data_IF_654784830926
#
_entry.id   IF_654784830926
#
_cell.length_a   1.000
_cell.length_b   1.000
_cell.length_c   1.000
_cell.angle_alpha   90.00
_cell.angle_beta   90.00
_cell.angle_gamma   90.00
#
_symmetry.space_group_name_H-M   'P 1'
#
loop_
_entity.id
_entity.type
_entity.pdbx_description
1 polymer ?
#
# COMPACT_ATOMS: atom_id res chain seq x y z
N UNK A 1 15.14 2.06 17.82
CA UNK A 1 14.01 1.76 17.43
C UNK A 1 13.29 2.53 16.97
N UNK A 2 12.69 2.90 15.54
CA UNK A 2 11.50 4.15 14.96
C UNK A 2 10.39 3.32 15.72
N UNK A 3 9.36 4.07 16.29
CA UNK A 3 7.95 4.03 16.64
C UNK A 3 7.26 4.57 15.78
N UNK A 4 6.41 3.56 14.76
CA UNK A 4 5.20 4.29 13.65
C UNK A 4 4.52 3.51 14.07
N UNK A 5 2.84 4.36 13.32
CA UNK A 5 2.13 3.99 13.15
C UNK A 5 1.54 2.09 13.14
N UNK A 6 2.30 1.77 11.89
CA UNK A 6 2.75 0.32 11.53
C UNK A 6 2.81 -0.79 13.47
N UNK A 7 3.03 -0.12 13.97
CA UNK A 7 3.42 -0.62 15.67
C UNK A 7 2.46 -0.46 16.70
N UNK A 8 1.39 -0.27 15.88
CA UNK A 8 -0.35 0.10 16.77
C UNK A 8 -1.05 -1.56 16.53
N UNK A 9 -0.88 -2.33 15.80
CA UNK A 9 -1.75 -3.57 15.64
C UNK A 9 -1.18 -4.36 16.25
N UNK A 10 0.53 -4.56 16.41
CA UNK A 10 0.96 -5.70 17.05
C UNK A 10 0.73 -5.12 18.90
N UNK A 11 0.74 -3.62 19.18
CA UNK A 11 0.69 -3.36 20.36
C UNK A 11 -0.66 -3.81 21.01
N UNK A 12 -1.81 -3.32 20.07
CA UNK A 12 -2.87 -3.41 20.71
C UNK A 12 -3.57 -4.97 20.78
N UNK A 13 -2.93 -5.76 20.21
CA UNK A 13 -2.83 -7.17 19.92
C UNK A 13 -2.79 -7.37 21.53
N UNK A 14 -1.16 -7.31 21.77
CA UNK A 14 -0.48 -7.73 23.07
C UNK A 14 -1.16 -7.12 24.14
N UNK A 15 -1.70 -5.72 24.19
CA UNK A 15 -2.42 -5.46 25.00
C UNK A 15 -3.91 -5.99 25.74
N UNK A 16 -4.43 -6.17 24.84
CA UNK A 16 -5.79 -7.03 24.78
C UNK A 16 -5.77 -8.31 24.94
N UNK A 17 -4.91 -8.94 24.03
CA UNK A 17 -5.03 -10.81 24.52
C UNK A 17 -3.72 -11.38 25.76
N UNK A 18 -3.01 -10.49 26.04
CA UNK A 18 -2.03 -11.04 26.75
C UNK A 18 -1.83 -9.99 28.36
N UNK A 19 -1.42 -8.62 28.24
CA UNK A 19 -1.81 -7.71 29.47
C UNK A 19 -2.88 -7.64 30.09
N UNK A 20 -4.22 -7.14 29.27
CA UNK A 20 -5.54 -7.26 29.70
C UNK A 20 -6.44 -8.20 29.65
N UNK A 21 -6.21 -9.30 29.48
CA UNK A 21 -6.93 -10.53 29.30
C UNK A 21 -7.18 -11.14 30.82
N UNK A 22 -8.39 -11.11 31.78
CA UNK A 22 -8.59 -11.72 32.48
C UNK A 22 -8.34 -13.45 32.65
N UNK A 23 -7.24 -12.91 34.45
CA UNK A 23 -6.38 -14.40 35.03
C UNK A 23 -7.67 -14.40 35.70
N UNK A 24 -7.51 -15.68 36.49
CA UNK A 24 -8.32 -16.92 37.46
C UNK A 24 -7.66 -16.13 38.74
N UNK A 25 -6.72 -15.18 39.24
CA UNK A 25 -6.23 -14.89 40.21
C UNK A 25 -6.47 -13.65 39.95
N UNK A 26 -7.02 -12.63 38.98
CA UNK A 26 -7.65 -11.32 39.02
C UNK A 26 -8.73 -11.32 40.17
N UNK A 27 -8.35 -10.14 41.45
CA UNK A 27 -9.49 -9.60 42.17
C UNK A 27 -11.03 -8.76 41.01
N UNK A 28 -12.05 -8.76 41.70
CA UNK A 28 -12.74 -8.19 41.20
C UNK A 28 -12.99 -6.74 40.83
N UNK A 29 -11.39 -5.97 41.25
CA UNK A 29 -11.13 -4.43 40.88
C UNK A 29 -10.69 -4.83 39.80
N UNK A 30 -9.43 -5.69 40.19
CA UNK A 30 -8.43 -5.55 38.51
C UNK A 30 -9.27 -6.09 37.15
N UNK A 31 -10.05 -6.54 37.69
CA UNK A 31 -11.16 -7.34 36.26
C UNK A 31 -11.72 -6.00 35.59
N UNK A 32 -12.72 -5.11 36.87
CA UNK A 32 -12.91 -3.68 36.11
C UNK A 32 -12.01 -3.04 35.50
N UNK A 33 -10.57 -2.72 36.44
CA UNK A 33 -10.06 -1.92 35.63
C UNK A 33 -9.48 -2.20 34.01
N UNK A 34 -8.84 -3.90 34.06
CA UNK A 34 -8.66 -3.95 32.79
C UNK A 34 -9.78 -4.16 31.76
N UNK A 35 -10.92 -4.36 32.24
CA UNK A 35 -12.55 -3.90 30.90
C UNK A 35 -12.35 -2.88 30.62
N UNK A 36 -12.46 -1.79 31.58
CA UNK A 36 -12.25 -0.39 31.02
C UNK A 36 -10.98 0.38 30.20
N UNK A 37 -9.81 -0.25 30.89
CA UNK A 37 -8.77 0.05 30.07
C UNK A 37 -8.99 -0.45 28.58
N UNK A 38 -9.32 -1.84 28.28
CA UNK A 38 -9.80 -2.79 27.33
C UNK A 38 -11.11 -1.74 26.22
N UNK A 39 -12.02 -1.61 27.35
CA UNK A 39 -12.94 -0.52 26.30
C UNK A 39 -12.55 0.66 25.63
N UNK A 40 -11.76 1.11 26.66
CA UNK A 40 -11.41 2.45 26.00
C UNK A 40 -10.36 2.51 24.22
N UNK A 41 -9.65 1.88 24.85
CA UNK A 41 -8.89 1.04 23.69
C UNK A 41 -9.29 1.27 22.31
N UNK A 42 -10.77 -0.22 22.21
CA UNK A 42 -11.83 -0.39 21.47
C UNK A 42 -12.36 0.34 20.58
N UNK A 43 -12.79 1.91 21.66
CA UNK A 43 -13.66 2.55 21.43
C UNK A 43 -12.59 3.89 20.82
N UNK A 44 -11.17 3.75 20.36
CA UNK A 44 -9.88 4.58 20.07
C UNK A 44 -9.80 4.13 18.69
N UNK A 45 -10.07 2.46 18.18
CA UNK A 45 -8.82 2.01 17.50
C UNK A 45 -9.93 1.12 16.39
N UNK A 46 -11.00 0.97 17.38
CA UNK A 46 -11.63 -0.39 16.34
C UNK A 46 -12.79 0.47 15.17
N UNK A 47 -12.75 1.70 15.15
CA UNK A 47 -13.43 2.14 14.09
C UNK A 47 -12.71 2.29 12.61
N UNK A 48 -14.31 1.48 11.82
CA UNK A 48 -13.72 0.94 10.48
C UNK A 48 -12.86 1.63 9.84
N UNK A 49 -12.51 2.99 9.54
CA UNK A 49 -11.19 3.65 8.96
C UNK A 49 -9.87 3.79 9.72
N UNK A 50 -9.95 4.22 11.01
CA UNK A 50 -8.80 4.21 11.57
C UNK A 50 -7.97 2.75 12.00
N UNK A 51 -9.05 1.62 12.03
CA UNK A 51 -8.44 0.03 12.01
C UNK A 51 -8.38 -0.01 10.70
N UNK A 52 -8.39 0.20 9.70
CA UNK A 52 -8.35 -0.17 8.22
C UNK A 52 -7.00 0.54 7.82
N UNK A 53 -6.82 1.94 8.42
CA UNK A 53 -5.45 2.58 8.21
C UNK A 53 -4.27 1.75 8.92
N UNK A 54 -4.66 1.17 10.59
CA UNK A 54 -3.67 0.66 11.27
C UNK A 54 -3.10 -0.68 10.62
N UNK A 55 -4.13 -1.27 10.20
CA UNK A 55 -3.77 -2.85 9.72
C UNK A 55 -3.07 -2.65 7.92
N UNK A 56 -3.29 -1.56 7.40
CA UNK A 56 -2.50 -1.47 6.13
C UNK A 56 -1.24 -1.07 6.37
N UNK A 57 -0.87 0.19 7.59
CA UNK A 57 0.39 0.14 8.16
C UNK A 57 1.65 -0.93 8.84
N UNK A 58 0.55 -1.50 9.13
CA UNK A 58 1.10 -3.07 9.70
C UNK A 58 1.37 -3.67 8.59
N UNK A 59 0.86 -4.29 8.14
CA UNK A 59 1.53 -4.94 6.82
C UNK A 59 2.63 -4.21 6.07
N UNK A 60 2.20 -3.33 5.31
CA UNK A 60 3.33 -2.32 5.08
C UNK A 60 4.75 -2.28 5.76
N UNK A 61 4.16 -2.69 7.12
CA UNK A 61 6.15 -2.21 7.68
C UNK A 61 7.09 -3.75 7.56
N UNK A 62 7.80 -3.84 6.80
CA UNK A 62 8.56 -4.91 6.32
C UNK A 62 9.29 -5.91 8.17
N UNK A 63 8.76 -5.37 9.03
CA UNK A 63 9.68 -5.81 10.51
C UNK A 63 8.27 -6.75 11.14
N UNK A 64 6.61 -6.82 10.55
CA UNK A 64 5.67 -7.27 10.94
C UNK A 64 5.03 -7.67 9.92
N UNK A 65 4.50 -7.47 8.79
CA UNK A 65 3.65 -7.78 7.48
C UNK A 65 2.51 -8.08 8.06
N UNK A 66 2.22 -9.66 7.37
CA UNK A 66 1.04 -10.59 7.93
C UNK A 66 0.71 -11.01 8.94
N UNK A 67 2.13 -10.87 9.82
CA UNK A 67 2.16 -11.64 11.21
C UNK A 67 0.74 -11.82 12.13
N UNK A 68 -0.22 -10.16 11.77
CA UNK A 68 -0.38 -9.69 13.18
C UNK A 68 -1.83 -9.60 12.63
N UNK A 69 -2.51 -10.40 11.30
CA UNK A 69 -3.63 -10.31 10.67
C UNK A 69 -4.49 -11.43 11.00
N UNK A 70 -5.52 -11.69 11.25
CA UNK A 70 -6.58 -12.68 11.24
C UNK A 70 -6.55 -12.89 9.82
N UNK A 71 -7.00 -12.02 9.26
CA UNK A 71 -7.93 -12.08 7.09
C UNK A 71 -6.74 -11.87 6.25
N UNK A 72 -5.36 -11.97 6.52
CA UNK A 72 -4.21 -12.25 6.01
C UNK A 72 -4.43 -11.92 4.05
N UNK A 73 -5.48 -12.66 3.89
CA UNK A 73 -5.86 -13.02 2.35
C UNK A 73 -6.90 -11.44 1.98
N UNK A 74 -7.79 -11.05 2.95
CA UNK A 74 -8.47 -10.01 2.28
C UNK A 74 -7.46 -8.87 2.78
N UNK A 75 -6.53 -8.36 3.64
CA UNK A 75 -5.72 -7.15 3.43
C UNK A 75 -4.87 -7.42 2.24
N UNK A 76 -4.24 -8.96 1.69
CA UNK A 76 -3.45 -8.73 0.44
C UNK A 76 -4.57 -8.13 -0.78
N UNK A 77 -5.73 -8.73 -1.06
CA UNK A 77 -6.84 -8.27 -1.80
C UNK A 77 -7.23 -6.48 -2.27
N UNK A 78 -6.75 -6.14 -0.46
CA UNK A 78 -7.15 -4.33 -0.53
C UNK A 78 -5.61 -3.79 -0.86
N UNK A 79 -5.02 -4.63 -0.72
CA UNK A 79 -3.65 -3.49 -1.05
C UNK A 79 -3.41 -3.72 -2.61
N UNK A 80 -3.87 -4.71 -2.79
CA UNK A 80 -3.63 -4.90 -4.57
C UNK A 80 -4.76 -4.12 -5.08
N UNK A 81 -5.88 -4.08 -4.92
CA UNK A 81 -6.71 -3.29 -5.37
C UNK A 81 -6.30 -1.13 -5.09
N UNK A 82 -5.84 -1.12 -4.06
CA UNK A 82 -5.19 0.14 -3.76
C UNK A 82 -4.03 0.51 -4.47
N UNK A 83 -3.32 -0.29 -5.03
CA UNK A 83 -2.15 -0.21 -5.89
C UNK A 83 -2.05 -0.11 -7.54
N UNK A 84 -3.80 -0.68 -7.69
CA UNK A 84 -4.19 -0.92 -9.38
C UNK A 84 -5.03 0.60 -9.11
N UNK A 85 -5.26 0.83 -8.21
CA UNK A 85 -6.04 2.36 -8.66
C UNK A 85 -5.24 3.68 -8.70
N UNK A 86 -4.17 3.61 -7.95
CA UNK A 86 -2.83 4.39 -7.64
C UNK A 86 -2.01 4.48 -9.65
N UNK A 87 -1.86 3.25 -9.82
CA UNK A 87 -0.74 3.04 -11.05
C UNK A 87 -1.97 3.66 -12.36
N UNK A 88 -3.27 3.35 -12.65
CA UNK A 88 -4.46 4.06 -13.20
C UNK A 88 -4.21 5.64 -13.49
N UNK A 89 -4.07 6.07 -12.24
CA UNK A 89 -4.44 7.60 -11.83
C UNK A 89 -2.81 8.73 -12.67
N UNK A 90 -2.29 8.12 -12.68
CA UNK A 90 -0.65 8.69 -13.08
C UNK A 90 -0.41 8.69 -14.54
N UNK A 91 -1.49 8.19 -14.96
CA UNK A 91 -1.45 8.66 -16.69
C UNK A 91 -2.47 10.14 -16.79
N UNK A 92 -2.82 10.76 -15.70
CA UNK A 92 -3.77 12.16 -15.94
C UNK A 92 -3.35 13.10 -14.78
N UNK A 93 -2.19 13.42 -14.47
CA UNK A 93 -1.17 14.41 -13.61
C UNK A 93 -0.40 15.67 -14.74
N UNK A 94 -1.06 16.35 -15.21
CA UNK A 94 -0.37 17.73 -15.84
C UNK A 94 0.22 18.29 -14.66
N UNK A 95 1.50 18.61 -14.83
CA UNK A 95 1.96 19.49 -13.81
C UNK A 95 1.53 20.58 -13.53
N UNK A 96 0.92 21.34 -12.96
CA UNK A 96 0.66 22.57 -12.36
C UNK A 96 1.88 23.54 -11.66
N UNK A 97 2.78 24.06 -13.20
CA UNK A 97 3.81 24.94 -12.76
C UNK A 97 4.06 25.68 -13.72
N UNK A 98 3.56 27.02 -13.28
CA UNK A 98 3.29 28.39 -13.87
C UNK A 98 4.67 29.05 -14.68
N UNK A 99 4.48 29.37 -16.16
CA UNK A 99 5.17 30.98 -16.50
C UNK A 99 4.62 30.83 -17.75
N UNK A 100 3.83 32.49 -17.72
CA UNK A 100 3.44 33.16 -18.88
C UNK A 100 4.87 33.79 -19.53
N UNK A 101 4.81 33.88 -20.97
CA UNK A 101 5.37 34.14 -21.36
C UNK A 101 5.08 33.96 -23.15
N UNK A 102 4.83 35.11 -24.36
CA UNK A 102 4.27 34.99 -25.28
C UNK A 102 5.04 34.50 -25.95
N UNK A 103 4.91 34.14 -27.63
CA UNK A 103 6.13 34.28 -28.37
C UNK A 103 6.22 33.19 -29.74
N UNK A 104 4.74 33.61 -30.64
CA UNK A 104 4.82 33.13 -32.52
C UNK A 104 5.96 31.55 -32.71
N UNK A 105 5.52 30.55 -33.18
CA UNK A 105 5.43 30.57 -34.74
C UNK A 105 5.35 28.95 -35.09
N UNK A 106 4.46 29.21 -36.29
CA UNK A 106 3.85 27.90 -36.72
C UNK A 106 5.09 26.61 -37.38
N UNK A 107 4.82 25.60 -37.03
CA UNK A 107 5.08 24.77 -38.04
C UNK A 107 4.64 23.64 -37.64
N UNK A 108 3.94 23.17 -39.32
CA UNK A 108 3.25 21.56 -39.03
C UNK A 108 4.03 20.76 -39.49
N UNK A 109 3.97 19.31 -38.90
CA UNK A 109 4.52 17.89 -39.39
C UNK A 109 4.00 17.82 -40.55
N UNK A 110 4.87 17.07 -41.52
CA UNK A 110 4.04 16.47 -42.54
C UNK A 110 4.02 15.04 -42.84
N UNK A 111 3.44 14.34 -43.06
CA UNK A 111 2.94 12.70 -42.83
C UNK A 111 4.44 11.88 -43.73
N UNK A 112 4.81 10.75 -43.18
CA UNK A 112 5.56 10.05 -43.46
C UNK A 112 5.01 9.22 -44.79
N UNK A 113 5.76 8.95 -45.69
CA UNK A 113 5.44 8.54 -46.90
C UNK A 113 6.22 7.35 -46.79
N UNK A 114 5.64 5.86 -47.43
CA UNK A 114 6.16 4.13 -47.39
C UNK A 114 5.37 3.77 -46.72
N UNK A 115 6.04 2.21 -47.50
CA UNK A 115 5.47 0.91 -46.32
C UNK A 115 5.72 0.75 -45.37
N UNK A 116 6.74 1.59 -44.54
CA UNK A 116 7.89 1.46 -43.38
C UNK A 116 6.48 2.11 -42.27
N UNK A 117 6.15 3.54 -42.82
CA UNK A 117 5.10 4.13 -42.31
C UNK A 117 3.96 3.77 -41.53
N UNK A 118 3.26 2.79 -43.02
CA UNK A 118 2.36 1.93 -42.66
C UNK A 118 2.47 0.76 -41.69
N UNK A 119 3.57 0.46 -41.86
CA UNK A 119 4.37 -0.72 -40.84
C UNK A 119 4.42 -0.10 -39.34
N UNK A 120 4.67 1.21 -39.22
CA UNK A 120 5.14 1.70 -38.30
C UNK A 120 3.70 1.99 -37.51
N UNK A 121 2.12 2.62 -38.16
CA UNK A 121 1.10 2.86 -37.66
C UNK A 121 0.37 1.85 -37.39
N UNK A 122 0.61 0.70 -38.00
CA UNK A 122 0.01 -0.97 -37.37
C UNK A 122 1.05 -1.61 -36.12
N UNK A 123 2.09 -1.32 -36.45
CA UNK A 123 2.48 -1.62 -34.85
C UNK A 123 2.31 -0.86 -33.59
N UNK A 124 1.83 0.54 -34.14
CA UNK A 124 1.11 1.67 -32.90
C UNK A 124 -0.09 1.45 -32.87
N UNK A 125 -1.37 1.21 -33.93
CA UNK A 125 -2.63 0.72 -33.76
C UNK A 125 -3.12 -1.34 -32.77
N UNK A 126 -1.57 -1.39 -32.47
CA UNK A 126 -2.04 -2.74 -32.04
C UNK A 126 -1.42 -2.49 -30.76
N UNK A 127 -1.66 -1.10 -30.20
CA UNK A 127 -1.27 -0.94 -28.68
C UNK A 127 -2.24 -0.20 -28.21
N UNK A 128 -3.43 0.14 -28.62
CA UNK A 128 -4.56 0.61 -28.07
C UNK A 128 -5.76 -0.62 -27.69
N UNK A 129 -5.05 -1.85 -26.73
CA UNK A 129 -5.87 -2.54 -26.23
C UNK A 129 -5.96 -2.07 -24.37
N UNK A 130 -7.07 -0.78 -24.59
CA UNK A 130 -7.41 -1.29 -23.07
C UNK A 130 -7.60 -1.93 -21.69
N UNK A 131 -8.07 -3.32 -22.69
CA UNK A 131 -8.12 -4.85 -21.70
C UNK A 131 -6.68 -5.09 -21.57
N UNK A 132 -5.78 -5.34 -22.61
CA UNK A 132 -4.17 -5.78 -22.44
C UNK A 132 -3.88 -5.09 -21.31
N UNK A 133 -3.73 -3.70 -21.38
CA UNK A 133 -2.60 -3.47 -20.12
C UNK A 133 -3.55 -3.00 -18.84
N UNK A 134 -4.57 -3.20 -18.33
CA UNK A 134 -5.22 -3.43 -17.22
C UNK A 134 -4.74 -4.65 -16.44
N UNK A 135 -4.99 -5.87 -17.52
CA UNK A 135 -4.70 -7.25 -17.20
C UNK A 135 -3.62 -7.42 -16.60
N UNK A 136 -2.37 -6.56 -17.40
CA UNK A 136 -0.97 -6.35 -17.56
C UNK A 136 -0.43 -5.77 -15.99
N UNK A 137 -1.10 -4.35 -15.64
CA UNK A 137 -1.16 -3.96 -14.39
C UNK A 137 -1.09 -4.53 -13.38
N UNK A 138 -2.39 -5.09 -13.52
CA UNK A 138 -2.53 -5.72 -12.64
C UNK A 138 -2.63 -6.93 -11.95
N UNK A 139 -1.70 -7.96 -13.03
CA UNK A 139 -0.45 -8.57 -12.82
C UNK A 139 1.01 -8.34 -12.40
N UNK A 140 0.86 -6.99 -12.49
CA UNK A 140 2.06 -6.65 -11.86
C UNK A 140 2.19 -6.21 -9.75
N UNK A 141 1.00 -5.44 -10.20
CA UNK A 141 0.58 -5.29 -8.14
C UNK A 141 0.22 -6.81 -7.23
N UNK A 142 -0.15 -7.43 -8.10
CA UNK A 142 -0.52 -9.07 -7.50
C UNK A 142 0.97 -9.70 -7.17
N UNK A 143 2.35 -9.89 -8.30
CA UNK A 143 3.51 -10.12 -8.43
C UNK A 143 4.34 -9.69 -7.12
N UNK A 144 3.84 -7.95 -6.48
CA UNK A 144 5.16 -7.21 -5.76
C UNK A 144 4.39 -7.30 -4.62
N UNK A 145 3.24 -7.76 -4.16
CA UNK A 145 2.31 -7.99 -3.00
C UNK A 145 2.82 -9.26 -2.54
N UNK A 146 2.51 -10.19 -3.45
CA UNK A 146 2.49 -11.97 -3.09
C UNK A 146 4.34 -11.72 -2.97
N UNK A 147 5.49 -11.10 -3.57
CA UNK A 147 7.12 -10.97 -3.20
C UNK A 147 7.01 -10.54 -2.24
N UNK A 148 6.55 -9.25 -2.16
CA UNK A 148 7.36 -8.47 -0.86
C UNK A 148 6.63 -9.02 0.31
N UNK A 149 5.10 -10.02 0.43
CA UNK A 149 4.61 -10.52 1.89
C UNK A 149 5.57 -12.05 2.29
N UNK A 150 5.82 -12.79 1.50
CA UNK A 150 6.72 -13.64 1.21
C UNK A 150 7.76 -13.62 1.88
N UNK A 151 8.75 -12.42 1.44
CA UNK A 151 9.82 -12.19 2.23
C UNK A 151 10.09 -12.36 3.96
N UNK A 152 10.97 -12.37 4.68
CA UNK A 152 11.57 -12.94 6.14
C UNK A 152 10.94 -11.45 6.13
N UNK A 153 10.86 -11.37 7.97
CA UNK A 153 10.31 -10.01 8.63
C UNK A 153 11.92 -9.47 8.40
N UNK A 154 12.32 -8.67 8.93
CA UNK A 154 13.87 -7.77 9.74
C UNK A 154 13.35 -7.57 10.92
N UNK A 155 14.22 -7.17 11.60
CA UNK A 155 14.62 -7.19 12.93
C UNK A 155 13.98 -5.68 13.38
N UNK A 156 12.60 -5.87 14.68
CA UNK A 156 12.36 -4.55 15.12
C UNK A 156 12.91 -3.51 15.09
N UNK A 157 14.34 -3.70 15.38
CA UNK A 157 15.69 -2.70 15.58
C UNK A 157 16.31 -1.59 14.43
N UNK A 158 15.41 -2.41 13.55
CA UNK A 158 15.92 -1.74 11.90
C UNK A 158 14.78 -0.74 11.76
N UNK A 159 15.57 0.60 10.72
CA UNK A 159 13.96 1.28 10.50
C UNK A 159 13.84 0.90 9.24
N UNK A 160 12.11 0.82 9.31
CA UNK A 160 11.18 0.14 8.00
C UNK A 160 11.52 1.17 6.87
N UNK A 161 11.58 2.81 7.22
CA UNK A 161 11.56 3.30 6.00
C UNK A 161 12.67 3.14 5.07
N UNK A 162 13.73 3.16 6.15
CA UNK A 162 14.91 2.72 5.05
C UNK A 162 14.75 1.79 4.42
N UNK A 163 14.71 0.53 4.79
CA UNK A 163 14.70 -0.95 4.20
C UNK A 163 13.58 -0.35 2.59
N UNK A 164 12.47 0.37 2.52
CA UNK A 164 11.86 0.41 1.78
C UNK A 164 12.55 0.80 0.89
N UNK A 165 13.48 2.39 0.99
CA UNK A 165 13.92 2.77 0.65
C UNK A 165 15.44 2.18 -0.43
N UNK A 166 16.14 1.13 0.42
CA UNK A 166 17.13 0.44 0.05
C UNK A 166 16.35 -0.76 -1.42
N UNK A 167 14.65 -1.20 -0.86
CA UNK A 167 14.28 -2.31 -1.78
C UNK A 167 13.13 -1.18 -2.94
N UNK A 168 13.63 -0.17 -3.33
CA UNK A 168 12.43 0.39 -4.26
C UNK A 168 12.52 0.18 -5.56
N UNK A 169 13.65 -0.65 -5.94
CA UNK A 169 13.84 -0.63 -7.09
C UNK A 169 12.86 -2.53 -7.39
N UNK A 170 12.95 -2.80 -6.41
CA UNK A 170 12.27 -4.71 -6.29
C UNK A 170 10.87 -3.89 -6.15
N UNK A 171 10.47 -3.38 -5.31
CA UNK A 171 9.33 -2.31 -4.94
C UNK A 171 8.96 -1.71 -5.75
N UNK A 172 8.75 -1.06 -6.68
CA UNK A 172 8.19 0.11 -7.14
C UNK A 172 7.02 1.13 -6.69
#
# INVERSE_FOLDING_TARGET
TCITISSLRPVLQHLTETILAEKDDDSNLVRSMKHAICKNLQERYEDSDMANVIDMACVLDPRFKLNFMEEADSIKRQLEQQLMQHTADEGSTCTLGECEDEGTSASVPEPPKGLAGILKMITMKKQENKQSAGMMKSTLAFQEISAYTTLPTISVDKNPLQWWKENEQEFP
#
